data_IF_888412469576
#
_entry.id   IF_888412469576
#
_cell.length_a   1.000
_cell.length_b   1.000
_cell.length_c   1.000
_cell.angle_alpha   90.00
_cell.angle_beta   90.00
_cell.angle_gamma   90.00
#
_symmetry.space_group_name_H-M   'P 1'
#
loop_
_entity.id
_entity.type
_entity.pdbx_description
1 polymer ?
#
# COMPACT_ATOMS: atom_id res chain seq x y z
N UNK A 1 9.74 49.75 -26.83
CA UNK A 1 9.97 48.34 -28.19
C UNK A 1 9.69 47.73 -26.40
N UNK A 2 8.91 46.89 -26.07
CA UNK A 2 8.74 45.75 -25.10
C UNK A 2 8.78 43.98 -25.58
N UNK A 3 9.92 43.41 -25.37
CA UNK A 3 9.72 42.38 -25.45
C UNK A 3 9.06 41.66 -24.52
N UNK A 4 8.05 41.28 -24.98
CA UNK A 4 7.19 40.19 -24.23
C UNK A 4 7.44 38.71 -24.16
N UNK A 5 9.06 38.44 -23.34
CA UNK A 5 9.04 36.76 -23.18
C UNK A 5 8.13 36.34 -23.14
N UNK A 6 7.30 35.77 -23.27
CA UNK A 6 6.18 34.91 -22.91
C UNK A 6 6.97 33.25 -22.79
N UNK A 7 7.01 33.12 -21.39
CA UNK A 7 7.63 31.46 -21.01
C UNK A 7 6.38 31.34 -20.64
N UNK A 8 5.85 30.17 -21.41
CA UNK A 8 4.58 29.26 -21.77
C UNK A 8 5.79 28.11 -21.62
N UNK A 9 5.92 27.69 -20.73
CA UNK A 9 6.38 26.56 -19.64
C UNK A 9 5.43 25.78 -18.06
N UNK A 10 4.26 26.53 -17.92
CA UNK A 10 3.30 25.82 -17.09
C UNK A 10 3.93 23.80 -17.09
N UNK A 11 5.18 23.34 -17.25
CA UNK A 11 5.09 22.43 -16.84
C UNK A 11 5.39 22.15 -15.61
N UNK A 12 3.66 22.23 -14.95
CA UNK A 12 3.30 21.13 -13.84
C UNK A 12 3.71 19.53 -14.15
N UNK A 13 4.98 19.31 -14.62
CA UNK A 13 5.10 17.70 -14.51
C UNK A 13 5.32 17.35 -13.20
N UNK A 14 4.60 17.33 -12.25
CA UNK A 14 5.42 16.76 -10.93
C UNK A 14 5.69 16.16 -11.41
N UNK A 15 7.04 15.82 -11.14
CA UNK A 15 8.26 14.39 -11.31
C UNK A 15 7.48 14.13 -9.71
N UNK A 16 6.88 12.69 -10.00
CA UNK A 16 6.52 11.78 -8.65
C UNK A 16 7.41 12.50 -7.96
N UNK A 17 7.22 13.16 -6.97
CA UNK A 17 8.10 13.56 -5.79
C UNK A 17 8.59 12.18 -4.99
N UNK A 18 10.09 11.77 -5.15
CA UNK A 18 10.48 11.00 -4.04
C UNK A 18 10.04 11.69 -2.83
N UNK A 19 8.75 11.39 -2.00
CA UNK A 19 8.74 11.90 -1.08
C UNK A 19 9.49 11.32 -0.31
N UNK A 20 11.22 11.94 0.27
CA UNK A 20 11.54 11.22 1.30
C UNK A 20 10.64 10.94 2.93
N UNK A 21 10.22 9.61 3.11
CA UNK A 21 9.70 9.64 4.22
C UNK A 21 10.83 9.90 4.94
N UNK A 22 11.16 10.19 6.09
CA UNK A 22 12.24 10.67 7.12
C UNK A 22 11.03 9.68 8.38
N UNK A 23 9.87 9.83 8.74
CA UNK A 23 9.57 9.35 9.72
C UNK A 23 7.75 8.15 9.03
N UNK A 24 7.68 6.92 9.63
CA UNK A 24 6.46 6.45 9.64
C UNK A 24 5.31 7.24 9.41
N UNK A 25 5.09 8.09 10.07
CA UNK A 25 3.96 8.99 10.06
C UNK A 25 4.06 10.18 9.14
N UNK A 26 4.90 10.16 8.31
CA UNK A 26 4.31 11.01 7.24
C UNK A 26 3.86 9.95 6.07
N UNK A 27 4.25 8.82 6.17
CA UNK A 27 3.39 7.77 4.98
C UNK A 27 1.79 6.95 5.63
N UNK A 28 1.63 7.00 6.85
CA UNK A 28 0.44 6.46 8.03
C UNK A 28 -0.65 7.69 7.40
N UNK A 29 -1.85 6.84 7.25
CA UNK A 29 -3.20 7.38 6.45
C UNK A 29 -3.05 8.31 5.09
N UNK A 30 -2.45 7.43 5.13
CA UNK A 30 -1.82 8.12 3.05
C UNK A 30 -2.13 6.73 2.37
N UNK A 31 -2.37 7.16 1.19
CA UNK A 31 -2.33 6.27 0.38
C UNK A 31 -1.42 5.59 -0.25
N UNK A 32 -1.14 4.24 -0.28
CA UNK A 32 0.31 4.20 -1.40
C UNK A 32 -0.29 2.65 -2.23
N UNK A 33 0.69 2.47 -3.00
CA UNK A 33 1.21 1.42 -3.10
C UNK A 33 2.08 0.56 -2.89
N UNK A 34 2.28 -0.67 -2.82
CA UNK A 34 3.46 -1.61 -2.68
C UNK A 34 3.87 -2.66 -3.75
N UNK A 35 5.48 -2.56 -3.92
CA UNK A 35 5.66 -2.89 -5.31
C UNK A 35 7.27 -3.42 -4.76
N UNK A 36 6.90 -5.19 -4.92
CA UNK A 36 7.89 -5.67 -4.63
C UNK A 36 8.95 -5.19 -6.02
N UNK A 37 10.16 -5.52 -4.98
CA UNK A 37 11.37 -4.91 -6.07
C UNK A 37 12.11 -5.83 -7.14
N UNK A 38 11.84 -7.13 -6.65
CA UNK A 38 12.29 -8.02 -7.63
C UNK A 38 11.50 -8.35 -8.62
N UNK A 39 10.30 -8.82 -8.99
CA UNK A 39 9.34 -8.88 -9.59
C UNK A 39 8.25 -7.78 -10.50
N UNK A 40 8.87 -6.58 -9.55
CA UNK A 40 8.03 -5.44 -9.69
C UNK A 40 6.69 -5.36 -9.41
N UNK A 41 6.04 -6.44 -9.29
CA UNK A 41 4.30 -7.05 -8.79
C UNK A 41 3.85 -5.64 -7.71
N UNK A 42 2.73 -5.44 -8.00
CA UNK A 42 2.00 -4.50 -7.06
C UNK A 42 1.45 -5.59 -5.86
N UNK A 43 1.92 -5.45 -4.69
CA UNK A 43 0.65 -6.06 -3.63
C UNK A 43 -0.89 -5.75 -4.02
N UNK A 44 -1.19 -6.72 -4.24
CA UNK A 44 -2.64 -7.07 -4.82
C UNK A 44 -3.86 -7.43 -4.05
N UNK A 45 -4.73 -7.12 -3.52
CA UNK A 45 -6.12 -7.78 -2.86
C UNK A 45 -7.30 -8.20 -4.01
N UNK A 46 -7.19 -9.36 -4.18
CA UNK A 46 -8.93 -10.08 -4.19
C UNK A 46 -10.00 -10.17 -3.90
N UNK A 47 -10.40 -10.89 -4.45
CA UNK A 47 -11.88 -11.39 -3.76
C UNK A 47 -13.12 -10.16 -3.44
N UNK A 48 -13.90 -10.28 -2.92
CA UNK A 48 -15.15 -9.62 -2.83
C UNK A 48 -14.87 -8.57 -2.01
N UNK A 49 -15.18 -7.17 -2.05
CA UNK A 49 -15.16 -6.20 -1.26
C UNK A 49 -15.93 -6.86 0.34
N UNK A 50 -15.43 -6.21 1.21
CA UNK A 50 -16.26 -6.18 2.92
C UNK A 50 -16.79 -4.96 3.30
N UNK A 51 -17.81 -4.98 4.21
CA UNK A 51 -18.07 -4.18 4.35
C UNK A 51 -16.79 -3.23 5.46
N UNK A 52 -16.90 -3.68 6.34
CA UNK A 52 -15.54 -3.68 7.57
C UNK A 52 -14.49 -4.06 7.71
N UNK A 53 -13.64 -3.76 8.34
CA UNK A 53 -12.38 -4.27 8.18
C UNK A 53 -12.31 -5.74 9.35
N UNK A 54 -12.39 -6.76 9.16
CA UNK A 54 -12.34 -7.72 10.17
C UNK A 54 -13.72 -8.70 10.01
N UNK A 55 -14.71 -8.06 8.85
CA UNK A 55 -15.93 -8.71 8.47
C UNK A 55 -15.67 -9.89 7.91
N UNK A 56 -14.48 -10.58 7.64
CA UNK A 56 -14.34 -11.55 6.87
C UNK A 56 -14.06 -13.07 8.04
N UNK A 57 -14.17 -13.00 9.47
CA UNK A 57 -14.28 -13.82 10.08
C UNK A 57 -12.75 -14.41 10.22
N UNK A 58 -12.09 -13.50 10.40
CA UNK A 58 -10.56 -13.88 10.83
C UNK A 58 -9.90 -14.41 9.54
N UNK A 59 -8.62 -14.75 9.80
CA UNK A 59 -7.90 -14.48 8.02
C UNK A 59 -7.47 -16.19 7.70
N UNK A 60 -7.95 -17.26 8.41
CA UNK A 60 -8.36 -18.37 7.29
C UNK A 60 -9.31 -18.53 6.15
N UNK A 61 -10.12 -17.36 6.59
CA UNK A 61 -11.74 -17.08 5.49
C UNK A 61 -11.24 -15.80 4.86
N UNK A 62 -10.04 -15.37 4.52
CA UNK A 62 -9.33 -14.16 4.05
C UNK A 62 -8.68 -14.45 2.71
N UNK A 63 -9.48 -14.38 1.13
CA UNK A 63 -8.27 -14.47 0.12
C UNK A 63 -7.32 -13.78 0.28
N UNK A 64 -6.19 -15.08 -0.33
CA UNK A 64 -4.86 -14.60 -0.32
C UNK A 64 -4.35 -13.32 -0.88
N UNK A 65 -3.45 -12.35 -0.56
CA UNK A 65 -3.11 -11.65 -1.12
C UNK A 65 -1.79 -11.86 -2.18
N UNK A 66 -1.77 -11.28 -3.54
CA UNK A 66 -0.92 -11.59 -4.66
C UNK A 66 -0.28 -10.14 -5.27
N UNK A 67 0.52 -10.76 -6.17
CA UNK A 67 1.53 -10.08 -7.25
C UNK A 67 0.46 -9.78 -8.67
N UNK A 68 0.25 -8.50 -8.65
CA UNK A 68 -0.54 -7.67 -9.74
C UNK A 68 0.38 -7.03 -10.61
N UNK A 69 0.91 -7.27 -12.03
CA UNK A 69 1.41 -6.02 -12.66
C UNK A 69 0.79 -4.53 -13.13
N UNK A 70 -0.02 -4.34 -12.48
CA UNK A 70 -0.74 -3.26 -12.51
C UNK A 70 -2.03 -2.76 -11.40
N UNK A 71 -2.38 -1.92 -11.54
CA UNK A 71 -3.67 -1.77 -10.14
C UNK A 71 -4.69 -1.65 -10.81
N UNK A 72 -5.53 -3.08 -11.04
CA UNK A 72 -6.92 -3.18 -11.26
C UNK A 72 -7.61 -2.85 -10.27
N UNK A 73 -8.66 -2.28 -10.66
CA UNK A 73 -10.02 -1.59 -10.08
C UNK A 73 -9.64 -1.11 -8.66
N UNK A 74 -8.27 -0.45 -8.61
CA UNK A 74 -8.20 0.01 -7.43
C UNK A 74 -7.31 -0.37 -5.98
N UNK A 75 -7.43 -1.74 -6.64
CA UNK A 75 -7.17 -3.35 -5.40
C UNK A 75 -5.70 -3.01 -5.19
N UNK A 76 -5.11 -2.66 -5.90
CA UNK A 76 -3.41 -2.49 -5.24
C UNK A 76 -3.65 -1.39 -4.28
N UNK A 77 -4.18 -0.12 -3.94
CA UNK A 77 -4.02 0.85 -3.06
C UNK A 77 -4.18 0.06 -2.04
N UNK A 78 -3.66 0.83 -0.89
CA UNK A 78 -3.58 0.85 0.69
C UNK A 78 -3.25 1.77 1.70
N UNK A 79 -4.09 1.53 2.83
CA UNK A 79 -3.55 2.59 3.58
C UNK A 79 -2.90 1.96 4.98
N UNK A 80 -2.03 3.03 5.74
CA UNK A 80 -1.04 2.54 6.39
C UNK A 80 -2.19 3.04 7.76
N UNK A 81 -2.63 2.29 8.42
CA UNK A 81 -3.40 2.56 9.94
C UNK A 81 -2.81 2.78 11.06
N UNK A 82 -2.75 3.52 11.71
CA UNK A 82 -2.26 3.15 13.20
C UNK A 82 -3.37 2.77 14.36
N UNK A 83 -3.03 1.94 14.71
CA UNK A 83 -3.84 0.89 15.82
C UNK A 83 -3.38 0.52 17.10
N UNK A 84 -3.80 1.09 18.21
CA UNK A 84 -3.57 0.66 19.68
C UNK A 84 -1.82 0.85 19.56
N UNK A 85 -1.26 1.51 18.79
CA UNK A 85 0.38 1.29 18.77
C UNK A 85 0.70 0.52 17.94
N UNK A 86 0.45 -0.04 17.06
CA UNK A 86 0.88 -0.84 15.72
C UNK A 86 0.33 0.07 14.79
N UNK A 87 0.92 -0.38 13.48
CA UNK A 87 0.15 -0.43 11.92
C UNK A 87 -0.39 -1.53 11.07
N UNK A 88 -1.20 -1.47 10.74
CA UNK A 88 -2.15 -1.78 9.78
C UNK A 88 -2.18 -1.72 8.63
N UNK A 89 -2.31 -3.14 7.27
CA UNK A 89 -1.98 -2.52 5.94
C UNK A 89 -3.52 -2.74 5.94
N UNK A 90 -4.22 -1.67 5.36
CA UNK A 90 -5.83 -1.82 4.51
C UNK A 90 -6.03 -1.57 3.08
N UNK A 91 -6.67 -2.30 2.56
CA UNK A 91 -7.06 -2.42 1.17
C UNK A 91 -7.93 -1.02 0.82
N UNK A 92 -7.78 -0.06 0.33
CA UNK A 92 -8.95 0.65 -0.06
C UNK A 92 -10.35 0.33 -0.70
N UNK A 93 -10.23 -0.48 -1.93
CA UNK A 93 -11.25 -1.11 -2.20
C UNK A 93 -11.75 -2.36 -1.78
N UNK A 94 -11.09 -3.27 -0.98
CA UNK A 94 -11.71 -4.59 -0.60
C UNK A 94 -11.79 -3.82 1.07
N UNK A 95 -11.36 -3.11 2.06
CA UNK A 95 -11.54 -2.92 3.16
C UNK A 95 -10.71 -3.85 4.01
N UNK A 96 -10.20 -4.97 3.65
CA UNK A 96 -9.44 -6.21 4.21
C UNK A 96 -8.21 -5.84 4.25
N UNK A 97 -7.87 -6.11 5.52
CA UNK A 97 -6.55 -6.17 5.94
C UNK A 97 -5.60 -7.11 5.63
N UNK A 98 -3.92 -6.85 5.37
CA UNK A 98 -3.16 -7.52 5.22
C UNK A 98 -2.52 -8.72 6.62
N UNK A 99 -2.76 -9.46 6.46
CA UNK A 99 -2.50 -10.75 6.84
C UNK A 99 -1.33 -11.65 7.04
N UNK A 100 -0.32 -11.65 7.51
CA UNK A 100 0.65 -13.22 7.56
C UNK A 100 -0.06 -14.22 8.40
N UNK A 101 -0.13 -15.02 7.65
CA UNK A 101 -1.04 -16.45 7.77
C UNK A 101 -0.20 -17.66 8.51
N UNK A 102 0.98 -17.18 9.19
CA UNK A 102 2.18 -18.23 10.13
C UNK A 102 1.22 -18.15 11.51
N UNK A 103 2.39 -19.16 11.62
CA UNK A 103 1.87 -19.02 13.36
C UNK A 103 2.52 -17.66 14.32
N UNK A 104 2.22 -17.86 16.28
CA UNK A 104 3.46 -16.97 16.19
C UNK A 104 4.45 -16.91 16.12
N UNK A 105 5.25 -15.98 15.84
CA UNK A 105 7.06 -15.82 15.41
C UNK A 105 7.52 -15.61 17.10
N UNK A 106 8.38 -16.81 17.92
CA UNK A 106 8.83 -16.10 18.75
C UNK A 106 10.78 -16.17 18.80
N UNK A 107 10.66 -15.95 16.93
CA UNK A 107 12.47 -15.92 16.61
C UNK A 107 12.65 -14.26 17.09
N UNK A 108 13.88 -14.19 16.35
CA UNK A 108 14.64 -13.08 15.64
C UNK A 108 14.12 -12.38 14.55
N UNK A 109 13.73 -11.28 13.79
CA UNK A 109 14.25 -11.25 12.48
C UNK A 109 15.28 -11.54 11.78
N UNK A 110 14.88 -12.24 10.76
CA UNK A 110 15.48 -13.09 10.09
C UNK A 110 15.49 -14.63 10.24
N UNK A 111 14.85 -15.17 11.49
CA UNK A 111 14.83 -16.76 11.91
C UNK A 111 13.58 -16.99 11.16
N UNK A 112 12.93 -16.55 10.45
CA UNK A 112 11.72 -17.39 9.43
C UNK A 112 12.06 -18.48 8.43
N UNK A 113 13.39 -18.22 8.22
CA UNK A 113 13.60 -19.54 7.32
C UNK A 113 13.79 -19.73 6.05
N UNK A 114 12.80 -18.23 5.38
CA UNK A 114 12.45 -17.93 3.82
C UNK A 114 12.19 -19.54 2.82
#
# INVERSE_FOLDING_TARGET
>A
MSVIMAFTCLNISQPHALACFDDINDIVNKQVTIKNDETHRLLFSPGVPIGKPGDEGGWLKSPDIVGADANYYDRALWYLEKRQGSIVIRNKQTNRLAFSSGPIFEGSPGDEGG
#
